data_IF_576033914264
#
_entry.id   IF_576033914264
#
_cell.length_a   1.000
_cell.length_b   1.000
_cell.length_c   1.000
_cell.angle_alpha   90.00
_cell.angle_beta   90.00
_cell.angle_gamma   90.00
#
_symmetry.space_group_name_H-M   'P 1'
#
loop_
_entity.id
_entity.type
_entity.pdbx_description
1 polymer ?
#
# COMPACT_ATOMS: atom_id res chain seq x y z
N UNK A 1 -28.16 17.45 -18.09
CA UNK A 1 -26.96 16.45 -17.51
C UNK A 1 -27.34 16.12 -16.43
N UNK A 2 -27.71 16.71 -15.03
CA UNK A 2 -28.18 16.01 -14.36
C UNK A 2 -29.25 15.08 -14.16
N UNK A 3 -30.69 15.56 -15.33
CA UNK A 3 -31.61 14.33 -15.71
C UNK A 3 -31.20 13.64 -16.06
N UNK A 4 -29.84 13.37 -17.41
CA UNK A 4 -29.60 12.25 -17.78
C UNK A 4 -28.75 11.71 -17.33
N UNK A 5 -28.07 11.76 -16.48
CA UNK A 5 -27.44 10.95 -15.35
C UNK A 5 -28.62 10.45 -14.70
N UNK A 6 -29.72 10.84 -14.42
CA UNK A 6 -30.58 10.35 -13.47
C UNK A 6 -31.00 9.51 -14.43
N UNK A 7 -31.86 9.90 -15.79
CA UNK A 7 -32.17 8.92 -16.28
C UNK A 7 -31.67 7.74 -17.12
N UNK A 8 -30.41 7.64 -16.59
CA UNK A 8 -29.30 6.65 -17.43
C UNK A 8 -29.07 5.47 -15.99
N UNK A 9 -29.20 6.33 -14.26
CA UNK A 9 -29.43 5.38 -13.32
C UNK A 9 -30.68 4.80 -13.41
N UNK A 10 -31.31 5.33 -13.85
CA UNK A 10 -33.11 4.93 -13.12
C UNK A 10 -33.32 3.71 -14.26
N UNK A 11 -32.88 3.80 -15.85
CA UNK A 11 -32.84 3.02 -16.89
C UNK A 11 -32.15 1.66 -16.10
N UNK A 12 -30.52 1.98 -16.19
CA UNK A 12 -29.87 1.06 -15.41
C UNK A 12 -30.08 -0.26 -14.36
N UNK A 13 -30.73 0.57 -13.18
CA UNK A 13 -31.77 -0.14 -12.27
C UNK A 13 -33.12 -0.92 -12.55
N UNK A 14 -33.43 -0.22 -13.43
CA UNK A 14 -34.82 -1.18 -13.98
C UNK A 14 -34.77 -2.40 -14.80
N UNK A 15 -33.18 -2.67 -15.16
CA UNK A 15 -32.87 -3.56 -15.52
C UNK A 15 -32.12 -4.50 -14.83
N UNK A 16 -31.86 -4.43 -13.56
CA UNK A 16 -30.96 -5.05 -12.82
C UNK A 16 -29.19 -5.38 -13.25
N UNK A 17 -29.10 -4.74 -14.09
CA UNK A 17 -27.31 -4.51 -14.99
C UNK A 17 -26.62 -4.01 -13.73
N UNK A 18 -27.26 -3.45 -12.78
CA UNK A 18 -26.41 -2.69 -11.72
C UNK A 18 -26.98 -2.96 -10.41
N UNK A 19 -27.90 -4.11 -10.13
CA UNK A 19 -28.28 -4.25 -9.06
C UNK A 19 -27.71 -4.74 -7.61
N UNK A 20 -26.41 -5.52 -7.62
CA UNK A 20 -25.18 -5.36 -6.20
C UNK A 20 -24.38 -4.16 -6.34
N UNK A 21 -24.13 -3.37 -7.37
CA UNK A 21 -23.53 -2.20 -7.20
C UNK A 21 -23.95 -1.08 -6.54
N UNK A 22 -25.35 -1.00 -6.99
CA UNK A 22 -26.34 0.09 -6.70
C UNK A 22 -26.89 -0.09 -5.56
N UNK A 23 -26.78 -1.30 -4.85
CA UNK A 23 -26.99 -2.00 -3.34
C UNK A 23 -26.06 -1.74 -2.37
N UNK A 24 -25.05 -1.76 -3.14
CA UNK A 24 -23.96 -1.22 -2.41
C UNK A 24 -23.27 0.05 -2.07
N UNK A 25 -23.87 1.33 -3.25
CA UNK A 25 -24.34 2.18 -3.31
C UNK A 25 -25.32 3.09 -2.20
N UNK A 26 -26.30 2.04 -2.28
CA UNK A 26 -27.41 2.28 -1.23
C UNK A 26 -27.40 2.25 0.43
N UNK A 27 -26.53 0.90 0.44
CA UNK A 27 -25.87 0.25 1.73
C UNK A 27 -24.44 1.18 2.05
N UNK A 28 -24.01 2.28 1.27
CA UNK A 28 -23.39 3.36 1.72
C UNK A 28 -22.82 3.27 3.50
N UNK A 29 -24.13 3.01 3.87
CA UNK A 29 -23.95 3.22 5.50
C UNK A 29 -23.42 2.21 6.40
N UNK A 30 -23.02 1.26 5.78
CA UNK A 30 -22.82 -0.40 5.68
C UNK A 30 -21.22 -0.26 5.56
N UNK A 31 -20.96 -0.08 4.41
CA UNK A 31 -19.80 0.10 3.62
C UNK A 31 -18.94 1.70 3.90
N UNK A 32 -19.24 2.55 4.44
CA UNK A 32 -18.58 3.21 4.61
C UNK A 32 -17.80 3.61 6.07
N UNK A 33 -17.55 2.52 6.57
CA UNK A 33 -17.11 2.61 8.25
C UNK A 33 -15.57 2.07 8.01
N UNK A 34 -15.25 1.37 7.49
CA UNK A 34 -13.79 1.16 6.83
C UNK A 34 -13.53 2.36 5.93
N UNK A 35 -13.86 2.72 5.36
CA UNK A 35 -13.16 4.04 4.26
C UNK A 35 -13.58 5.49 5.19
N UNK A 36 -14.41 5.75 5.74
CA UNK A 36 -14.40 6.47 6.62
C UNK A 36 -13.51 6.80 7.59
N UNK A 37 -13.06 5.52 7.86
CA UNK A 37 -11.82 5.59 8.77
C UNK A 37 -10.43 5.87 8.43
N UNK A 38 -9.93 5.03 6.66
CA UNK A 38 -9.25 5.69 5.74
C UNK A 38 -8.99 6.76 5.72
N UNK A 39 -10.09 7.39 5.22
CA UNK A 39 -10.24 8.99 4.68
C UNK A 39 -9.90 9.77 6.12
N UNK A 40 -10.06 9.17 7.51
CA UNK A 40 -9.98 10.36 8.69
C UNK A 40 -8.39 10.44 8.51
N UNK A 41 -7.84 9.27 8.85
CA UNK A 41 -6.31 9.41 8.61
C UNK A 41 -5.61 9.57 7.40
N UNK A 42 -6.34 9.69 6.63
CA UNK A 42 -5.60 10.21 5.14
C UNK A 42 -5.67 12.03 5.16
N UNK A 43 -6.72 12.40 5.95
CA UNK A 43 -7.33 13.78 6.09
C UNK A 43 -6.04 14.40 7.82
N UNK A 44 -5.62 13.76 8.78
CA UNK A 44 -5.31 13.93 9.39
C UNK A 44 -3.30 13.71 9.49
N UNK A 45 -3.58 13.01 8.22
CA UNK A 45 -1.78 12.96 7.44
C UNK A 45 -1.71 14.12 7.05
N UNK A 46 -2.45 14.62 5.75
CA UNK A 46 -2.48 15.69 5.16
C UNK A 46 -2.54 17.18 6.38
N UNK A 47 -3.37 17.00 6.94
CA UNK A 47 -3.19 18.40 8.43
C UNK A 47 -1.92 18.09 9.15
N UNK A 48 -1.30 17.36 8.94
CA UNK A 48 -0.07 17.51 10.12
C UNK A 48 1.24 17.39 8.65
N UNK A 49 0.68 17.20 8.13
CA UNK A 49 2.11 17.04 6.79
C UNK A 49 1.57 17.76 4.96
N UNK A 50 0.59 19.47 5.15
CA UNK A 50 0.07 19.81 4.22
C UNK A 50 0.76 19.93 2.70
N UNK A 51 2.13 20.40 2.81
CA UNK A 51 3.09 20.85 2.01
C UNK A 51 3.22 19.40 0.97
N UNK A 52 4.40 18.45 1.45
CA UNK A 52 4.36 17.53 0.42
C UNK A 52 4.54 15.93 1.20
N UNK A 53 3.07 15.90 2.27
CA UNK A 53 2.50 14.49 2.51
C UNK A 53 3.57 14.30 3.96
N UNK A 54 3.01 12.90 4.13
CA UNK A 54 3.95 12.04 4.73
C UNK A 54 4.82 10.93 3.93
N UNK A 55 4.86 11.37 2.99
CA UNK A 55 5.86 10.40 1.54
C UNK A 55 5.12 9.25 0.93
N UNK A 56 5.71 8.73 -0.25
CA UNK A 56 5.13 7.50 -0.59
C UNK A 56 5.70 6.22 0.17
N UNK A 57 5.00 5.00 -0.15
CA UNK A 57 4.94 4.04 0.94
C UNK A 57 4.65 3.90 2.04
N UNK A 58 4.32 5.62 2.75
CA UNK A 58 4.64 5.76 4.27
C UNK A 58 3.11 5.43 5.08
N UNK A 59 2.43 5.38 4.27
CA UNK A 59 0.84 5.22 4.96
C UNK A 59 0.23 4.71 5.57
N UNK A 60 0.86 3.15 5.41
CA UNK A 60 0.29 2.41 6.55
C UNK A 60 1.20 2.61 7.82
N UNK A 61 2.45 2.57 8.06
CA UNK A 61 3.16 3.32 8.92
C UNK A 61 2.53 4.17 9.61
N UNK A 62 2.02 5.70 9.47
CA UNK A 62 1.94 6.72 9.11
C UNK A 62 0.64 6.40 10.29
N UNK A 63 -0.29 5.03 9.25
CA UNK A 63 -1.29 4.93 10.28
C UNK A 63 -1.37 4.71 11.56
N UNK A 64 -0.36 3.48 11.56
CA UNK A 64 0.08 2.53 12.69
C UNK A 64 0.64 4.01 14.07
N UNK A 65 0.91 4.82 13.89
CA UNK A 65 1.53 6.06 14.52
C UNK A 65 0.53 6.93 14.89
N UNK A 66 -0.69 6.69 14.34
CA UNK A 66 -1.88 7.88 14.59
C UNK A 66 -2.78 7.24 15.66
N UNK A 67 -2.68 5.81 15.63
CA UNK A 67 -3.70 4.87 16.41
C UNK A 67 -3.57 5.38 17.68
N UNK A 68 -4.75 5.65 18.54
CA UNK A 68 -4.60 5.88 19.96
C UNK A 68 -5.22 4.91 20.68
N UNK A 69 -5.00 4.81 21.73
CA UNK A 69 -5.44 3.48 22.75
C UNK A 69 -6.70 3.52 22.77
N UNK A 70 -7.62 2.03 22.48
CA UNK A 70 -8.50 2.02 22.91
C UNK A 70 -9.18 2.53 21.45
N UNK A 71 -8.85 2.59 20.37
CA UNK A 71 -9.32 3.07 19.00
C UNK A 71 -10.10 1.49 18.31
N UNK A 72 -11.18 1.79 17.64
CA UNK A 72 -11.19 0.62 16.65
C UNK A 72 -10.52 0.98 15.48
N UNK A 73 -9.85 0.06 15.25
CA UNK A 73 -9.02 -0.71 14.61
C UNK A 73 -10.26 -0.71 13.30
N UNK A 74 -9.62 -0.88 11.73
CA UNK A 74 -10.67 -1.41 11.26
C UNK A 74 -9.33 -2.31 10.49
N UNK A 75 -8.75 -1.60 10.15
CA UNK A 75 -7.75 -2.42 9.48
C UNK A 75 -6.14 -1.68 9.11
N UNK A 76 -5.19 -2.79 8.76
CA UNK A 76 -3.84 -1.30 8.20
C UNK A 76 -3.33 -1.59 7.19
N UNK A 77 -4.43 -0.43 5.98
CA UNK A 77 -3.71 -0.92 4.83
C UNK A 77 -2.52 0.28 4.12
N UNK A 78 -2.03 -0.14 2.95
CA UNK A 78 -1.17 0.63 2.42
C UNK A 78 -1.96 1.99 1.48
N UNK A 79 -3.53 2.38 1.93
CA UNK A 79 -4.38 3.07 1.01
C UNK A 79 -5.30 3.76 1.60
N UNK A 80 -5.26 4.56 1.05
CA UNK A 80 -6.88 5.58 1.27
C UNK A 80 -8.20 5.37 0.99
N UNK A 81 -7.96 4.19 0.08
CA UNK A 81 -9.53 3.76 -1.01
C UNK A 81 -9.96 5.04 -1.56
N UNK A 82 -9.29 6.05 -1.62
CA UNK A 82 -9.76 7.69 -2.39
C UNK A 82 -8.44 8.11 -2.87
N UNK A 83 -8.23 8.09 -4.36
CA UNK A 83 -7.24 8.42 -4.88
C UNK A 83 -6.73 10.23 -4.30
N UNK A 84 -7.72 10.80 -4.26
CA UNK A 84 -7.52 12.64 -4.14
C UNK A 84 -6.67 12.73 -2.73
N UNK A 85 -7.12 11.87 -1.49
CA UNK A 85 -7.08 11.41 -0.42
C UNK A 85 -5.95 11.00 -0.33
N UNK A 86 -5.59 9.42 -1.14
CA UNK A 86 -4.34 8.97 -1.00
C UNK A 86 -3.00 10.20 -1.26
N UNK A 87 -2.99 10.64 -2.73
CA UNK A 87 -2.44 11.59 -3.00
C UNK A 87 -2.10 13.05 -2.40
N UNK A 88 -3.67 13.23 -1.56
CA UNK A 88 -3.01 14.97 -0.38
C UNK A 88 -2.22 13.66 0.66
N UNK A 89 -2.62 13.05 1.14
CA UNK A 89 -2.05 12.41 2.56
C UNK A 89 -0.46 12.12 2.38
N UNK A 90 0.19 11.49 0.62
CA UNK A 90 1.40 10.83 1.02
C UNK A 90 2.28 11.57 0.24
N UNK A 91 1.34 12.83 -0.54
CA UNK A 91 2.07 14.06 -1.19
C UNK A 91 2.02 15.54 -0.94
N UNK A 92 1.22 15.35 0.17
CA UNK A 92 0.54 16.99 -0.11
C UNK A 92 -0.38 17.24 -0.65
N UNK A 93 -0.41 18.90 -0.26
CA UNK A 93 -1.07 19.78 -1.52
C UNK A 93 -0.20 19.56 -3.09
N UNK A 94 1.18 20.08 -2.93
CA UNK A 94 1.86 19.64 -4.11
C UNK A 94 1.58 18.89 -5.04
N UNK A 95 1.73 17.16 -4.66
CA UNK A 95 1.56 16.09 -5.79
C UNK A 95 0.39 16.00 -6.22
N UNK A 96 -0.56 16.66 -5.12
CA UNK A 96 -2.06 16.40 -5.84
C UNK A 96 -1.88 17.72 -6.77
N UNK A 97 -1.61 18.71 -6.40
CA UNK A 97 -1.66 19.71 -7.78
C UNK A 97 -1.32 19.53 -8.94
N UNK A 98 -0.09 18.85 -8.72
CA UNK A 98 0.85 18.13 -10.10
C UNK A 98 0.11 17.32 -10.72
N UNK A 99 -0.64 16.41 -10.44
CA UNK A 99 -1.77 15.88 -10.63
C UNK A 99 -3.30 16.03 -11.46
N UNK A 100 -3.95 17.12 -10.26
CA UNK A 100 -5.25 17.53 -10.36
C UNK A 100 -5.25 18.65 -11.10
N UNK A 101 -4.33 19.64 -11.24
CA UNK A 101 -4.19 20.50 -12.30
C UNK A 101 -4.10 20.24 -13.69
N UNK A 102 -3.09 19.16 -14.47
CA UNK A 102 -3.16 18.47 -15.42
C UNK A 102 -4.77 18.18 -15.83
N UNK A 103 -5.01 17.34 -14.84
CA UNK A 103 -6.34 16.68 -15.42
C UNK A 103 -7.08 17.67 -15.58
N UNK A 104 -7.66 18.74 -14.79
CA UNK A 104 -8.83 19.71 -14.79
C UNK A 104 -8.54 20.68 -16.03
N UNK A 105 -7.08 20.77 -16.73
CA UNK A 105 -7.18 21.39 -18.43
C UNK A 105 -7.62 20.79 -18.80
N UNK A 106 -7.14 19.24 -19.17
CA UNK A 106 -7.45 18.41 -20.11
C UNK A 106 -8.98 17.83 -20.23
N UNK A 107 -9.61 18.00 -18.95
CA UNK A 107 -11.47 17.95 -18.96
C UNK A 107 -11.96 19.33 -19.33
N UNK A 108 -11.43 20.01 -18.92
CA UNK A 108 -11.85 21.47 -19.42
C UNK A 108 -11.84 21.91 -20.77
N UNK A 109 -10.52 21.12 -21.34
CA UNK A 109 -9.78 21.57 -23.04
C UNK A 109 -11.01 20.70 -23.94
N UNK A 110 -11.21 18.73 -23.18
CA UNK A 110 -12.06 18.57 -24.19
C UNK A 110 -13.37 18.63 -23.91
N UNK A 111 -13.62 19.74 -22.90
CA UNK A 111 -15.26 19.57 -22.59
C UNK A 111 -15.60 20.67 -24.23
N UNK A 112 -14.81 22.15 -24.00
CA UNK A 112 -14.53 23.08 -24.98
C UNK A 112 -14.57 22.24 -26.59
N UNK A 113 -14.11 21.40 -27.07
CA UNK A 113 -14.65 20.22 -28.24
C UNK A 113 -15.78 20.16 -28.29
N UNK A 114 -16.48 20.01 -27.35
CA UNK A 114 -18.56 19.86 -27.72
C UNK A 114 -17.99 18.04 -27.34
N UNK A 115 -19.14 17.31 -26.81
CA UNK A 115 -19.92 16.33 -27.01
C UNK A 115 -20.21 15.67 -28.45
N UNK A 116 -19.86 14.74 -28.74
CA UNK A 116 -20.19 14.23 -30.19
C UNK A 116 -20.33 12.66 -30.01
N UNK A 117 -21.20 12.10 -30.54
CA UNK A 117 -20.67 10.20 -30.33
C UNK A 117 -19.57 9.46 -30.34
N UNK A 118 -18.98 10.08 -31.03
CA UNK A 118 -17.16 9.38 -30.74
C UNK A 118 -16.64 9.55 -29.79
N UNK A 119 -17.09 10.95 -29.32
CA UNK A 119 -16.35 11.37 -27.29
C UNK A 119 -16.94 10.80 -26.38
N UNK A 120 -17.87 10.10 -26.77
CA UNK A 120 -18.74 9.25 -25.64
C UNK A 120 -18.06 8.11 -24.91
N UNK A 121 -16.97 7.72 -25.64
CA UNK A 121 -16.18 6.30 -25.53
C UNK A 121 -14.93 6.77 -24.63
N UNK A 122 -14.33 7.48 -24.71
CA UNK A 122 -13.27 7.96 -24.11
C UNK A 122 -13.86 8.73 -22.43
N UNK A 123 -14.98 9.23 -22.94
CA UNK A 123 -15.54 9.70 -21.60
C UNK A 123 -16.07 8.69 -20.76
N UNK A 124 -16.53 7.98 -20.68
CA UNK A 124 -17.42 6.99 -20.37
C UNK A 124 -16.41 6.30 -19.51
N UNK A 125 -15.05 5.88 -20.28
CA UNK A 125 -13.51 4.98 -19.74
C UNK A 125 -13.29 5.60 -18.68
N UNK A 126 -12.63 7.21 -18.83
CA UNK A 126 -11.90 8.02 -17.78
C UNK A 126 -13.05 8.50 -16.96
N UNK A 127 -14.38 8.61 -17.07
CA UNK A 127 -14.64 8.59 -15.75
C UNK A 127 -15.17 7.34 -15.30
N UNK A 128 -15.16 6.35 -15.82
CA UNK A 128 -15.53 5.10 -15.18
C UNK A 128 -13.91 4.85 -13.95
N UNK A 129 -12.68 5.37 -15.08
CA UNK A 129 -11.60 4.85 -13.82
C UNK A 129 -11.46 6.31 -12.97
N UNK A 130 -12.24 6.99 -13.04
CA UNK A 130 -12.12 8.35 -12.01
C UNK A 130 -13.20 7.96 -10.72
N UNK A 131 -14.55 7.63 -11.25
CA UNK A 131 -15.05 7.17 -9.81
C UNK A 131 -14.70 5.82 -9.27
N UNK A 132 -13.98 4.71 -10.17
CA UNK A 132 -13.35 3.92 -9.40
C UNK A 132 -12.48 4.33 -8.49
N UNK A 133 -11.46 5.22 -8.94
CA UNK A 133 -10.77 5.78 -8.15
C UNK A 133 -10.89 6.59 -7.01
N UNK A 134 -11.92 7.14 -6.80
CA UNK A 134 -12.48 7.64 -5.78
C UNK A 134 -12.97 6.73 -4.70
N UNK A 135 -12.88 5.51 -4.96
CA UNK A 135 -13.78 4.55 -4.41
C UNK A 135 -12.82 3.09 -3.53
N UNK A 136 -11.79 2.90 -4.58
CA UNK A 136 -10.64 1.63 -4.88
C UNK A 136 -9.61 2.04 -5.36
N UNK A 137 -9.70 3.45 -5.82
CA UNK A 137 -8.11 3.73 -6.05
C UNK A 137 -7.36 2.95 -7.19
N UNK A 138 -8.08 2.41 -8.13
CA UNK A 138 -7.39 2.25 -9.07
C UNK A 138 -5.92 2.70 -10.13
N UNK A 139 -5.96 4.11 -10.45
CA UNK A 139 -5.11 4.87 -11.09
C UNK A 139 -3.86 5.60 -10.26
N UNK A 140 -3.94 4.76 -8.80
CA UNK A 140 -2.84 4.72 -8.49
C UNK A 140 -1.63 3.48 -8.87
N UNK A 141 -2.48 2.37 -9.65
CA UNK A 141 -2.00 1.52 -10.36
C UNK A 141 -1.47 1.51 -11.45
N UNK A 142 -0.15 1.75 -11.70
CA UNK A 142 0.94 2.13 -13.50
C UNK A 142 -0.32 1.38 -14.40
N UNK A 143 -0.88 0.19 -14.47
CA UNK A 143 -1.50 -0.42 -15.77
C UNK A 143 -3.08 0.23 -15.60
N UNK A 144 -3.41 0.83 -15.05
CA UNK A 144 -4.40 1.45 -15.13
C UNK A 144 -4.57 2.79 -15.56
N UNK A 145 -3.38 3.34 -14.94
CA UNK A 145 -2.80 4.99 -15.32
C UNK A 145 -2.60 4.82 -16.86
N UNK A 146 -1.83 3.84 -17.05
CA UNK A 146 -1.61 3.24 -18.78
C UNK A 146 -2.69 4.16 -19.56
N UNK A 147 -3.17 2.66 -19.16
CA UNK A 147 -4.84 3.52 -19.80
C UNK A 147 -5.83 4.30 -19.97
N UNK A 148 -5.71 5.40 -18.98
CA UNK A 148 -6.51 6.00 -18.74
C UNK A 148 -5.55 7.11 -19.66
N UNK A 149 -3.87 6.77 -19.57
CA UNK A 149 -2.96 8.41 -20.63
C UNK A 149 -3.45 7.78 -22.00
N UNK A 150 -3.49 6.73 -22.39
CA UNK A 150 -3.71 5.91 -23.86
C UNK A 150 -5.43 6.40 -24.12
N UNK A 151 -5.93 6.27 -22.90
CA UNK A 151 -7.88 6.83 -23.80
C UNK A 151 -7.73 8.24 -23.62
N UNK A 152 -6.86 9.13 -22.88
CA UNK A 152 -6.79 10.83 -22.80
C UNK A 152 -6.13 11.06 -24.03
N UNK A 153 -4.98 10.38 -24.48
CA UNK A 153 -4.22 10.99 -25.76
C UNK A 153 -4.92 10.64 -26.94
N UNK A 154 -5.72 9.55 -26.88
CA UNK A 154 -6.91 9.21 -28.62
C UNK A 154 -7.60 10.18 -28.13
N UNK A 155 -8.30 10.92 -27.34
CA UNK A 155 -9.21 11.38 -26.23
C UNK A 155 -9.21 12.74 -27.45
N UNK A 156 -7.68 13.76 -27.08
CA UNK A 156 -7.19 14.97 -27.25
C UNK A 156 -7.23 15.18 -29.54
N UNK A 157 -6.73 13.65 -29.61
CA UNK A 157 -6.99 14.15 -31.37
C UNK A 157 -6.42 14.99 -32.23
N UNK A 158 -4.96 15.73 -31.28
CA UNK A 158 -3.96 16.77 -31.77
C UNK A 158 -3.22 16.03 -32.43
N UNK A 159 -2.79 15.92 -33.87
CA UNK A 159 -1.15 15.71 -33.75
C UNK A 159 -0.84 16.97 -33.52
N UNK A 160 0.47 16.65 -32.73
CA UNK A 160 1.56 17.61 -32.39
C UNK A 160 2.74 17.49 -33.00
N UNK A 161 3.08 18.40 -34.50
CA UNK A 161 3.97 18.15 -35.12
C UNK A 161 5.44 19.04 -34.33
N UNK A 162 6.04 17.69 -33.66
CA UNK A 162 7.28 18.02 -33.46
C UNK A 162 8.50 17.73 -33.95
N UNK A 163 9.29 18.77 -34.49
CA UNK A 163 9.98 19.12 -35.45
C UNK A 163 11.31 18.77 -34.64
N UNK A 164 11.42 17.36 -34.20
CA UNK A 164 12.88 16.97 -33.05
C UNK A 164 14.13 17.14 -34.06
N UNK A 165 15.02 18.18 -33.68
CA UNK A 165 16.28 18.04 -34.07
C UNK A 165 17.12 16.64 -34.03
N UNK A 166 17.91 16.39 -35.06
CA UNK A 166 18.89 14.88 -34.90
C UNK A 166 19.58 14.43 -33.46
N UNK A 167 19.73 15.68 -32.50
CA UNK A 167 20.52 15.43 -31.05
C UNK A 167 19.32 14.75 -29.90
N UNK A 168 18.00 15.42 -30.16
CA UNK A 168 17.09 15.15 -29.57
C UNK A 168 16.25 13.93 -29.89
N UNK A 169 16.61 13.64 -30.87
CA UNK A 169 15.86 12.46 -31.59
C UNK A 169 16.90 11.08 -31.06
N UNK A 170 18.16 11.53 -30.75
CA UNK A 170 19.26 10.65 -30.58
C UNK A 170 18.94 10.60 -28.74
N UNK A 171 18.99 11.88 -28.37
CA UNK A 171 18.65 11.47 -26.79
C UNK A 171 17.48 10.64 -26.45
N UNK A 172 16.57 10.84 -26.90
CA UNK A 172 14.66 10.44 -27.21
C UNK A 172 15.13 8.76 -26.90
N UNK A 173 15.88 8.33 -27.96
CA UNK A 173 16.24 6.71 -28.27
C UNK A 173 17.27 6.45 -27.59
N UNK A 174 18.31 6.96 -27.17
CA UNK A 174 19.17 6.44 -25.87
C UNK A 174 18.19 6.74 -24.23
N UNK A 175 17.32 7.39 -24.42
CA UNK A 175 16.74 7.09 -23.16
C UNK A 175 15.34 5.77 -23.21
N UNK A 176 15.00 6.19 -24.41
CA UNK A 176 13.89 4.25 -24.21
C UNK A 176 14.94 2.89 -24.32
N UNK A 177 16.22 2.89 -24.99
CA UNK A 177 17.10 2.04 -24.69
C UNK A 177 16.99 1.86 -23.68
N UNK A 178 17.70 2.69 -22.55
CA UNK A 178 18.18 2.91 -21.04
C UNK A 178 16.66 2.45 -20.26
N UNK A 179 15.44 2.90 -20.56
CA UNK A 179 14.31 2.95 -19.95
C UNK A 179 14.09 1.14 -20.50
N UNK A 180 13.89 0.77 -21.68
CA UNK A 180 13.87 -0.54 -21.95
C UNK A 180 14.79 -1.35 -21.16
N UNK A 181 16.03 -1.51 -21.15
CA UNK A 181 16.64 -1.65 -20.53
C UNK A 181 16.76 -2.15 -19.06
N UNK A 182 16.37 -0.87 -18.27
CA UNK A 182 16.10 -1.10 -16.89
C UNK A 182 14.66 -1.85 -16.29
N UNK A 183 13.56 -1.82 -16.95
CA UNK A 183 12.31 -2.29 -17.15
C UNK A 183 12.69 -4.16 -17.66
N UNK A 184 13.69 -4.09 -18.43
CA UNK A 184 14.18 -6.03 -18.47
C UNK A 184 14.74 -6.31 -16.83
N UNK A 185 15.83 -5.31 -16.86
CA UNK A 185 16.13 -5.70 -15.12
C UNK A 185 15.86 -6.09 -14.32
N UNK A 186 14.33 -4.42 -14.11
CA UNK A 186 13.44 -5.01 -13.54
C UNK A 186 12.52 -6.09 -13.48
N UNK A 187 12.29 -6.71 -14.63
CA UNK A 187 11.38 -7.60 -14.85
C UNK A 187 12.03 -9.08 -14.67
N UNK A 188 13.82 -9.46 -14.86
CA UNK A 188 14.59 -10.30 -14.13
C UNK A 188 14.43 -10.17 -12.83
N UNK A 189 14.65 -9.43 -12.00
CA UNK A 189 14.73 -9.00 -10.79
C UNK A 189 13.17 -9.41 -9.92
N UNK A 190 12.11 -9.37 -10.12
CA UNK A 190 10.52 -9.46 -9.98
C UNK A 190 10.39 -11.12 -10.28
N UNK A 191 10.93 -11.60 -11.40
CA UNK A 191 11.00 -13.06 -11.84
C UNK A 191 11.72 -13.81 -10.34
N UNK A 192 12.70 -13.45 -10.66
CA UNK A 192 13.58 -14.25 -9.04
C UNK A 192 13.19 -14.25 -7.89
N UNK A 193 12.54 -13.31 -8.16
CA UNK A 193 12.03 -12.65 -6.51
C UNK A 193 10.78 -13.87 -6.39
N UNK A 194 9.71 -13.35 -7.60
CA UNK A 194 8.60 -14.56 -7.82
C UNK A 194 8.96 -16.19 -7.68
N UNK A 195 9.78 -16.74 -8.32
CA UNK A 195 10.32 -17.84 -8.49
C UNK A 195 11.03 -18.19 -6.93
N UNK A 196 11.52 -17.39 -6.16
CA UNK A 196 12.10 -17.68 -4.73
C UNK A 196 10.52 -17.73 -3.86
N UNK A 197 9.79 -16.86 -3.56
CA UNK A 197 8.73 -17.10 -3.23
C UNK A 197 7.80 -18.40 -3.07
N UNK A 198 7.36 -18.81 -4.60
CA UNK A 198 6.84 -20.41 -4.78
C UNK A 198 7.31 -21.51 -4.60
N UNK A 199 8.76 -21.46 -4.55
CA UNK A 199 9.50 -22.47 -4.81
C UNK A 199 9.98 -22.77 -2.49
N UNK A 200 8.98 -21.60 -1.89
CA UNK A 200 9.16 -21.95 -0.37
C UNK A 200 8.26 -22.86 -0.06
N UNK A 201 7.03 -22.32 -0.54
CA UNK A 201 5.79 -23.12 -0.84
C UNK A 201 5.61 -24.09 -1.01
N UNK A 202 6.22 -24.76 -1.96
CA UNK A 202 6.09 -26.22 -3.06
C UNK A 202 7.21 -27.00 -1.98
N UNK A 203 7.94 -26.80 -0.79
CA UNK A 203 8.08 -28.25 0.38
C UNK A 203 9.62 -29.26 -0.04
N UNK A 204 10.04 -29.02 -1.44
CA UNK A 204 10.83 -30.16 -1.65
C UNK A 204 12.10 -29.33 -1.78
N UNK A 205 12.85 -30.27 -1.50
CA UNK A 205 14.53 -30.08 -1.25
C UNK A 205 15.72 -28.70 -0.50
N UNK A 206 14.82 -28.68 0.74
CA UNK A 206 15.00 -27.82 1.75
C UNK A 206 16.41 -26.95 1.91
N UNK A 207 18.03 -27.77 2.08
CA UNK A 207 19.12 -26.92 2.34
C UNK A 207 19.38 -26.52 1.55
N UNK A 208 20.33 -26.93 0.02
CA UNK A 208 20.76 -26.58 -1.09
C UNK A 208 20.26 -25.24 -1.73
N UNK A 209 18.84 -25.42 -1.56
CA UNK A 209 17.95 -25.05 -2.55
C UNK A 209 17.88 -23.01 -1.23
N UNK A 210 17.81 -23.43 -0.07
CA UNK A 210 17.74 -22.07 1.01
C UNK A 210 19.35 -21.67 0.77
N UNK A 211 20.04 -22.19 0.45
CA UNK A 211 21.52 -21.18 0.60
C UNK A 211 21.54 -20.63 -0.82
N UNK A 212 20.88 -21.12 -2.31
CA UNK A 212 20.66 -20.41 -2.83
C UNK A 212 19.94 -19.26 -3.66
N UNK A 213 18.79 -19.41 -2.76
CA UNK A 213 17.93 -18.44 -2.49
C UNK A 213 18.03 -17.55 -1.60
N UNK A 214 18.84 -17.60 -0.35
CA UNK A 214 19.52 -16.65 0.65
C UNK A 214 20.48 -15.77 -0.20
N UNK A 215 21.21 -16.40 -0.73
CA UNK A 215 22.15 -15.60 -2.15
C UNK A 215 21.45 -14.71 -2.60
N UNK A 216 20.80 -15.30 -4.00
CA UNK A 216 20.10 -14.56 -4.53
C UNK A 216 19.40 -13.25 -3.70
N UNK A 217 18.58 -13.24 -2.77
CA UNK A 217 18.46 -12.18 -1.69
C UNK A 217 18.65 -11.44 -1.51
N UNK A 218 20.19 -11.78 -0.51
CA UNK A 218 20.99 -11.21 -0.33
C UNK A 218 21.82 -9.89 -1.58
N UNK A 219 21.71 -11.15 -2.65
CA UNK A 219 22.35 -10.07 -3.83
C UNK A 219 21.01 -8.91 -4.41
N UNK A 220 19.88 -9.23 -4.20
CA UNK A 220 19.01 -8.18 -4.31
C UNK A 220 18.55 -7.43 -3.94
N UNK A 221 19.04 -7.73 -2.48
CA UNK A 221 18.78 -6.12 -1.36
C UNK A 221 19.89 -5.68 -1.54
N UNK A 222 21.32 -5.54 -2.69
CA UNK A 222 22.40 -4.64 -2.81
C UNK A 222 22.06 -4.08 -3.99
N UNK A 223 21.47 -5.02 -5.01
CA UNK A 223 21.02 -4.10 -6.21
C UNK A 223 20.17 -3.49 -7.01
N UNK A 224 18.78 -4.63 -6.28
CA UNK A 224 17.33 -3.93 -6.92
C UNK A 224 16.70 -3.11 -6.76
N UNK A 225 15.80 -2.45 -7.27
CA UNK A 225 14.95 -1.85 -6.72
C UNK A 225 13.84 -2.60 -5.90
N UNK A 226 13.52 -3.69 -6.09
CA UNK A 226 12.74 -4.37 -5.30
C UNK A 226 13.72 -4.95 -3.91
N UNK A 227 14.61 -4.19 -3.62
CA UNK A 227 15.11 -4.56 -1.91
C UNK A 227 14.02 -4.88 -1.07
N UNK A 228 13.44 -3.53 -1.05
CA UNK A 228 12.42 -4.01 0.51
C UNK A 228 11.41 -5.37 0.23
N UNK A 229 10.83 -5.79 -1.02
CA UNK A 229 10.10 -6.93 -1.01
C UNK A 229 10.78 -8.10 -0.91
N UNK A 230 12.51 -8.24 -1.44
CA UNK A 230 13.39 -9.06 -0.38
C UNK A 230 13.33 -9.53 0.99
N UNK A 231 13.26 -8.20 1.50
CA UNK A 231 12.91 -8.32 3.09
C UNK A 231 11.91 -9.15 3.69
N UNK A 232 10.44 -8.43 2.84
CA UNK A 232 9.47 -9.19 2.94
C UNK A 232 9.16 -10.63 2.82
N UNK A 233 10.04 -10.92 2.14
CA UNK A 233 9.96 -12.57 1.35
C UNK A 233 10.75 -13.26 2.08
N UNK A 234 11.88 -12.74 3.16
CA UNK A 234 12.97 -13.68 3.66
C UNK A 234 13.57 -13.85 4.93
N UNK A 235 12.44 -14.64 5.22
CA UNK A 235 12.68 -14.59 6.91
C UNK A 235 14.06 -15.72 7.31
N UNK A 236 14.62 -16.16 6.47
CA UNK A 236 15.97 -16.95 6.45
C UNK A 236 16.82 -15.39 6.55
N UNK A 237 16.97 -14.34 6.30
CA UNK A 237 17.72 -13.19 6.59
C UNK A 237 17.75 -13.13 8.09
N UNK A 238 16.52 -13.47 8.79
CA UNK A 238 16.44 -12.79 10.43
C UNK A 238 16.97 -14.33 10.98
N UNK A 239 17.60 -15.26 10.35
CA UNK A 239 18.34 -16.11 10.91
C UNK A 239 19.77 -16.19 10.98
N UNK A 240 20.76 -15.09 10.79
CA UNK A 240 21.77 -14.74 10.86
C UNK A 240 22.22 -13.47 9.97
N UNK A 241 22.08 -11.80 10.40
CA UNK A 241 23.29 -11.28 11.41
C UNK A 241 23.53 -11.24 12.86
N UNK A 242 23.73 -9.72 13.32
CA UNK A 242 24.01 -9.49 14.50
C UNK A 242 22.45 -8.69 14.98
N UNK A 243 22.00 -8.95 16.30
CA UNK A 243 20.13 -8.72 16.68
C UNK A 243 20.11 -7.47 16.08
N UNK A 244 21.56 -6.07 15.93
CA UNK A 244 20.78 -4.86 15.61
C UNK A 244 21.30 -4.87 14.15
N UNK A 245 21.38 -5.41 13.62
CA UNK A 245 21.42 -5.49 12.04
C UNK A 245 19.96 -6.06 10.95
N UNK A 246 19.63 -6.70 12.56
CA UNK A 246 18.12 -7.60 12.06
C UNK A 246 17.21 -6.78 12.18
N UNK A 247 17.36 -5.83 13.50
CA UNK A 247 16.32 -4.68 14.16
C UNK A 247 16.12 -3.54 12.96
N UNK A 248 17.59 -3.08 12.16
CA UNK A 248 17.83 -2.05 11.25
C UNK A 248 17.10 -2.92 9.89
N UNK A 249 17.24 -3.98 9.69
CA UNK A 249 16.55 -4.41 8.71
C UNK A 249 14.88 -4.55 8.72
N UNK A 250 14.21 -5.41 9.78
CA UNK A 250 12.95 -4.91 10.00
C UNK A 250 12.37 -3.72 10.19
N UNK A 251 13.30 -2.19 10.63
CA UNK A 251 12.70 -1.44 10.59
C UNK A 251 12.48 -0.58 9.42
N UNK A 252 13.36 -1.36 8.10
CA UNK A 252 12.89 -0.66 6.54
C UNK A 252 11.41 -1.06 6.36
N UNK A 253 11.02 -2.64 6.79
CA UNK A 253 9.79 -3.20 6.29
C UNK A 253 8.71 -2.40 7.59
N UNK A 254 8.76 -1.87 8.11
CA UNK A 254 7.82 -1.28 8.80
C UNK A 254 7.54 -0.06 8.37
N UNK A 255 8.52 0.51 7.37
CA UNK A 255 7.69 1.97 6.63
C UNK A 255 6.74 1.53 5.72
N UNK A 256 6.85 0.68 5.37
CA UNK A 256 6.08 0.52 3.95
C UNK A 256 5.23 -1.02 4.17
N UNK A 257 4.99 -2.11 4.73
CA UNK A 257 4.65 -3.23 4.82
C UNK A 257 4.88 -2.93 6.70
N UNK A 258 3.99 -2.00 7.65
CA UNK A 258 4.04 -2.74 8.88
C UNK A 258 2.96 -4.07 9.56
N UNK A 259 2.77 -5.45 8.76
CA UNK A 259 2.21 -6.35 8.90
C UNK A 259 2.21 -6.81 10.60
N UNK A 260 1.36 -7.13 11.17
CA UNK A 260 1.06 -7.98 12.29
C UNK A 260 2.47 -8.79 12.67
N UNK A 261 2.95 -9.74 11.37
CA UNK A 261 3.81 -10.18 11.89
C UNK A 261 5.24 -8.98 11.73
N UNK A 262 5.63 -8.07 10.93
CA UNK A 262 6.42 -7.55 10.96
C UNK A 262 6.88 -6.61 12.29
N UNK A 263 5.53 -5.93 12.87
CA UNK A 263 5.25 -4.97 14.17
C UNK A 263 6.07 -5.89 15.18
N UNK A 264 5.38 -7.30 15.66
CA UNK A 264 5.91 -8.01 16.69
C UNK A 264 7.12 -8.75 16.79
N UNK A 265 7.32 -9.19 15.45
CA UNK A 265 8.83 -9.19 15.15
C UNK A 265 9.80 -8.14 15.43
N UNK A 266 9.65 -6.89 15.22
CA UNK A 266 10.20 -6.28 15.82
C UNK A 266 10.31 -5.69 16.99
N UNK A 267 9.99 -5.97 17.96
CA UNK A 267 9.66 -6.04 19.06
C UNK A 267 10.49 -6.90 19.87
N UNK A 268 10.45 -8.61 19.36
CA UNK A 268 11.13 -9.42 20.03
C UNK A 268 12.41 -8.24 19.98
N UNK A 269 13.19 -8.38 18.06
CA UNK A 269 14.01 -8.23 17.81
C UNK A 269 14.99 -6.85 18.85
N UNK A 270 14.33 -6.23 19.27
CA UNK A 270 14.81 -5.15 20.22
C UNK A 270 14.98 -5.90 21.62
N UNK A 271 14.25 -6.68 21.91
CA UNK A 271 14.50 -7.53 23.14
C UNK A 271 16.07 -8.28 22.61
N UNK A 272 15.58 -9.08 21.89
CA UNK A 272 16.88 -10.15 21.91
C UNK A 272 18.59 -9.08 21.58
N UNK A 273 18.17 -7.84 21.31
CA UNK A 273 18.97 -6.72 21.01
C UNK A 273 19.24 -6.00 22.33
N UNK A 274 18.81 -6.58 23.46
CA UNK A 274 19.20 -5.84 24.34
C UNK A 274 18.61 -4.23 24.32
N UNK A 275 17.65 -3.84 23.69
CA UNK A 275 16.74 -2.71 24.03
C UNK A 275 15.44 -2.81 24.73
N UNK A 276 15.20 -3.64 25.90
CA UNK A 276 13.84 -3.63 26.80
C UNK A 276 12.68 -2.63 26.66
N UNK A 277 13.43 -1.66 26.76
CA UNK A 277 12.58 -0.45 27.03
C UNK A 277 11.87 -0.03 25.24
N UNK A 278 12.25 -0.55 24.68
CA UNK A 278 12.32 -0.43 22.77
C UNK A 278 11.16 -1.35 22.62
N UNK A 279 11.53 -1.92 22.87
CA UNK A 279 10.51 -3.23 22.81
C UNK A 279 9.47 -3.63 23.13
N UNK A 280 9.20 -2.92 24.65
CA UNK A 280 7.90 -3.03 25.17
C UNK A 280 7.10 -1.63 24.47
N UNK A 281 7.67 -0.50 24.15
CA UNK A 281 6.86 0.73 23.54
C UNK A 281 6.42 -0.35 22.20
N UNK A 282 7.49 -0.91 21.46
CA UNK A 282 7.10 -1.16 20.35
C UNK A 282 6.10 -2.50 20.20
N UNK A 283 6.01 -3.01 21.23
CA UNK A 283 4.80 -4.29 21.52
C UNK A 283 3.71 -3.95 22.29
N UNK A 284 3.72 -2.32 22.62
CA UNK A 284 2.37 -1.53 22.61
C UNK A 284 1.91 -0.97 21.78
N UNK A 285 2.91 -0.56 20.50
CA UNK A 285 2.45 -0.04 19.46
C UNK A 285 1.67 -1.54 17.90
N UNK A 286 1.73 -2.51 18.60
CA UNK A 286 1.68 -3.34 17.82
C UNK A 286 0.81 -3.99 18.48
N UNK A 287 0.21 -3.93 19.37
CA UNK A 287 -0.70 -4.52 20.08
C UNK A 287 -2.30 -3.49 19.86
N UNK A 288 -1.72 -2.48 19.88
CA UNK A 288 -2.57 -1.17 19.26
C UNK A 288 -3.44 -1.35 17.82
N UNK A 289 -2.30 -1.83 16.86
CA UNK A 289 -2.62 -2.05 15.90
C UNK A 289 -3.39 -3.14 15.30
N UNK A 290 -2.97 -4.21 16.12
CA UNK A 290 -3.48 -5.86 15.54
C UNK A 290 -3.89 -6.68 17.24
N UNK A 291 -5.40 -5.73 17.78
CA UNK A 291 -5.63 -6.31 18.61
C UNK A 291 -5.86 -7.73 18.67
N UNK A 292 -6.61 -7.95 17.87
CA UNK A 292 -6.74 -9.22 17.60
C UNK A 292 -6.36 -10.44 17.06
N UNK A 293 -4.21 -10.32 16.86
CA UNK A 293 -3.63 -11.05 16.95
C UNK A 293 -3.00 -11.21 17.72
N UNK A 294 -2.80 -9.69 18.93
CA UNK A 294 -1.96 -9.70 19.94
C UNK A 294 -1.73 -11.00 20.94
N UNK A 295 -2.66 -11.68 20.62
CA UNK A 295 -2.96 -12.96 21.89
C UNK A 295 -2.64 -13.59 21.05
N UNK A 296 -2.51 -14.38 19.76
CA UNK A 296 -1.39 -15.43 19.29
C UNK A 296 -0.19 -14.78 19.50
N UNK A 297 0.02 -13.80 19.27
CA UNK A 297 1.59 -13.38 19.41
C UNK A 297 2.08 -13.27 20.82
N UNK A 298 1.31 -12.88 21.74
CA UNK A 298 1.76 -13.20 22.88
C UNK A 298 2.03 -14.34 23.21
N UNK A 299 1.06 -15.82 23.12
CA UNK A 299 1.26 -17.28 23.19
C UNK A 299 2.74 -17.57 22.07
N UNK A 300 2.73 -17.33 21.09
CA UNK A 300 4.23 -17.49 20.63
C UNK A 300 5.11 -16.73 21.05
N UNK A 301 5.73 -16.00 22.11
CA UNK A 301 6.21 -15.06 22.17
C UNK A 301 6.86 -15.81 23.83
N UNK A 302 5.42 -16.12 24.73
CA UNK A 302 5.98 -16.95 25.82
C UNK A 302 6.32 -18.35 25.58
N UNK A 303 6.14 -19.05 24.73
CA UNK A 303 6.77 -20.26 23.99
C UNK A 303 8.18 -20.16 23.80
N UNK A 304 8.73 -18.78 23.71
CA UNK A 304 10.39 -18.43 23.45
C UNK A 304 10.59 -17.98 24.17
N UNK A 305 10.43 -17.67 25.71
CA UNK A 305 10.21 -17.33 26.73
C UNK A 305 11.78 -17.68 27.01
N UNK A 306 12.18 -18.96 27.06
CA UNK A 306 13.28 -19.81 27.24
C UNK A 306 14.70 -19.48 26.68
N UNK A 307 14.42 -18.57 25.35
CA UNK A 307 15.78 -18.52 24.58
C UNK A 307 16.40 -17.06 25.12
N UNK A 308 15.98 -16.44 26.04
CA UNK A 308 16.43 -15.20 26.74
C UNK A 308 16.24 -14.45 27.90
N UNK A 309 16.89 -13.73 29.01
CA UNK A 309 16.07 -13.14 29.70
C UNK A 309 15.65 -11.83 29.61
N UNK A 310 16.01 -11.35 28.44
CA UNK A 310 14.82 -10.07 27.66
C UNK A 310 13.78 -9.89 27.11
N UNK A 311 13.90 -11.62 26.41
CA UNK A 311 12.31 -12.23 25.76
C UNK A 311 11.34 -12.18 26.92
N UNK A 312 12.44 -13.20 27.98
CA UNK A 312 11.16 -13.61 29.17
C UNK A 312 10.59 -12.07 29.99
N UNK A 313 11.54 -11.37 29.92
CA UNK A 313 10.60 -9.63 30.68
C UNK A 313 9.80 -9.48 29.21
N UNK A 314 10.25 -9.53 27.75
CA UNK A 314 8.78 -8.67 26.97
C UNK A 314 7.55 -10.25 26.81
N UNK A 315 8.15 -11.56 27.61
CA UNK A 315 7.02 -12.12 27.53
C UNK A 315 5.78 -11.81 28.86
N UNK A 316 6.61 -11.23 30.16
CA UNK A 316 5.86 -10.77 31.34
C UNK A 316 5.02 -9.99 30.91
N UNK A 317 5.96 -8.40 30.53
CA UNK A 317 5.61 -7.63 29.84
C UNK A 317 4.06 -7.32 29.11
N UNK A 318 3.87 -8.65 27.90
CA UNK A 318 2.65 -9.05 27.42
C UNK A 318 1.85 -9.16 27.56
N UNK A 319 2.03 -10.77 28.99
CA UNK A 319 0.90 -10.74 29.25
C UNK A 319 -0.07 -9.78 30.75
N UNK A 320 1.36 -8.83 31.06
CA UNK A 320 0.16 -7.72 31.73
C UNK A 320 -0.56 -6.95 30.66
N UNK A 321 0.05 -6.65 30.20
CA UNK A 321 -0.69 -5.84 28.92
C UNK A 321 -2.04 -5.78 28.13
N UNK A 322 -2.30 -7.23 27.95
CA UNK A 322 -3.46 -8.12 27.72
C UNK A 322 -4.58 -7.86 28.95
N UNK A 323 -3.89 -8.08 29.95
CA UNK A 323 -4.68 -8.15 31.28
C UNK A 323 -5.31 -6.84 30.89
N UNK A 324 -4.46 -6.01 31.10
CA UNK A 324 -4.59 -4.29 31.37
C UNK A 324 -5.81 -3.88 30.24
N UNK A 325 -5.79 -4.40 29.51
CA UNK A 325 -7.14 -3.87 27.83
C UNK A 325 -7.63 -5.03 27.83
N UNK A 326 -8.69 -5.49 28.17
CA UNK A 326 -10.10 -6.47 27.96
C UNK A 326 -10.25 -6.25 26.65
N UNK A 327 -9.70 -7.02 25.55
CA UNK A 327 -10.13 -6.96 24.07
C UNK A 327 -11.71 -6.91 24.03
N UNK A 328 -12.10 -6.50 23.11
CA UNK A 328 -13.28 -6.00 22.66
C UNK A 328 -14.32 -7.03 22.18
N UNK A 329 -13.25 -8.49 22.30
CA UNK A 329 -13.28 -9.77 22.15
C UNK A 329 -14.52 -10.46 23.38
N UNK A 330 -14.70 -10.02 23.89
CA UNK A 330 -15.36 -10.57 25.10
C UNK A 330 -17.04 -9.57 24.89
N UNK A 331 -17.07 -8.64 24.30
CA UNK A 331 -18.27 -7.72 24.42
C UNK A 331 -19.40 -8.15 23.31
N UNK A 332 -18.44 -8.88 22.39
CA UNK A 332 -19.83 -9.35 21.12
C UNK A 332 -20.26 -10.85 21.89
N UNK A 333 -20.60 -11.09 22.83
CA UNK A 333 -20.93 -12.96 23.41
C UNK A 333 -22.13 -12.22 24.26
N UNK A 334 -22.35 -10.54 24.23
CA UNK A 334 -23.52 -10.70 24.94
C UNK A 334 -24.85 -9.37 24.35
#
# INVERSE_FOLDING_TARGET
LMLAVLGALWLANSYDLLGAQLARLLLFAEGAGPRAYFWGHALEMARQHPLLGVGIDRFAETLVDQLRDGEKVWDIDQYAHNLGLQLLAVTGIAGLAAVALPAVLFVRRLARGGVHAASLWPWGVLGVLFIHSMLEQPLYYAYFLGVAAWVAGAADGRAWDIAWQRPARAGLLALAVAGLGALALAGADFRALHAGFYAQVDGSEQETRNLSHRTLLLELERRSLFAPYAELLAPELFSGPSALAQVAFNARLLRFAPTAEVEFRHALLLAIAGQPEAARVQWRRAARAYPDQAAQFTARLVGSAANGVEVGRLAVFALNLRRAVPLAADALSR
#
